data_IF_455489568643
#
_entry.id   IF_455489568643
#
_cell.length_a   1.000
_cell.length_b   1.000
_cell.length_c   1.000
_cell.angle_alpha   90.00
_cell.angle_beta   90.00
_cell.angle_gamma   90.00
#
_symmetry.space_group_name_H-M   'P 1'
#
loop_
_entity.id
_entity.type
_entity.pdbx_description
1 polymer ?
#
# COMPACT_ATOMS: atom_id res chain seq x y z
N UNK A 1 -9.81 24.30 -7.92
CA UNK A 1 -10.05 23.35 -6.01
C UNK A 1 -10.84 22.22 -5.85
N UNK A 2 -10.12 21.62 -5.18
CA UNK A 2 -10.44 20.04 -5.26
C UNK A 2 -11.76 20.35 -3.98
N UNK A 3 -12.79 19.38 -3.96
CA UNK A 3 -13.35 19.40 -3.50
C UNK A 3 -12.78 18.92 -1.65
N UNK A 4 -13.09 18.82 -0.16
CA UNK A 4 -12.61 17.91 0.68
C UNK A 4 -13.55 16.64 0.29
N UNK A 5 -12.71 15.53 1.33
CA UNK A 5 -13.39 14.47 1.86
C UNK A 5 -14.30 14.41 2.74
N UNK A 6 -15.55 13.91 3.00
CA UNK A 6 -16.56 14.18 4.13
C UNK A 6 -16.27 12.97 4.27
N UNK A 7 -16.56 12.53 5.75
CA UNK A 7 -16.46 11.18 6.36
C UNK A 7 -17.98 11.60 6.67
N UNK A 8 -18.93 10.42 6.55
CA UNK A 8 -20.00 10.54 6.62
C UNK A 8 -20.31 8.96 7.66
N UNK A 9 -21.33 8.62 8.76
CA UNK A 9 -22.27 7.63 9.37
C UNK A 9 -23.45 8.17 8.56
N UNK A 10 -24.22 7.36 7.73
CA UNK A 10 -25.29 7.67 7.42
C UNK A 10 -25.66 8.93 6.91
N UNK A 11 -26.54 10.13 7.67
CA UNK A 11 -26.84 11.23 7.17
C UNK A 11 -25.77 12.69 7.32
N UNK A 12 -25.16 12.07 9.00
CA UNK A 12 -24.59 12.84 9.17
C UNK A 12 -22.54 13.14 9.19
N UNK A 13 -22.63 14.10 8.94
CA UNK A 13 -20.89 14.37 8.46
C UNK A 13 -20.43 14.01 9.78
N UNK A 14 -19.45 13.50 10.24
CA UNK A 14 -18.44 13.36 11.55
C UNK A 14 -17.16 13.48 11.51
N UNK A 15 -16.52 13.86 9.95
CA UNK A 15 -15.16 14.56 9.46
C UNK A 15 -14.92 14.92 8.51
N UNK A 16 -13.88 15.76 8.28
CA UNK A 16 -13.31 16.64 6.91
C UNK A 16 -12.36 16.36 6.94
N UNK A 17 -11.37 16.18 5.93
CA UNK A 17 -10.03 16.23 5.05
C UNK A 17 -9.97 16.99 3.80
N UNK A 18 -9.53 17.95 4.07
CA UNK A 18 -8.98 18.28 2.55
C UNK A 18 -7.51 18.34 1.90
N UNK A 19 -6.47 17.76 2.49
CA UNK A 19 -5.58 16.80 1.80
C UNK A 19 -5.27 15.35 2.95
N UNK A 20 -4.07 14.80 2.09
CA UNK A 20 -3.96 13.27 2.53
C UNK A 20 -3.07 13.57 3.90
N UNK A 21 -2.78 14.04 4.80
CA UNK A 21 -2.74 14.31 6.06
C UNK A 21 -3.81 13.99 6.66
N UNK A 22 -4.78 15.74 6.81
CA UNK A 22 -5.90 15.48 6.83
C UNK A 22 -6.91 14.31 6.84
N UNK A 23 -6.75 13.37 5.93
CA UNK A 23 -7.68 12.27 5.87
C UNK A 23 -6.68 11.18 6.92
N UNK A 24 -5.46 10.99 6.79
CA UNK A 24 -4.47 10.24 7.70
C UNK A 24 -5.14 10.64 9.51
N UNK A 25 -5.08 11.71 9.38
CA UNK A 25 -5.40 12.52 11.14
C UNK A 25 -7.03 12.01 11.19
N UNK A 26 -7.79 11.87 10.23
CA UNK A 26 -9.24 12.04 10.53
C UNK A 26 -9.65 10.35 10.71
N UNK A 27 -8.62 9.54 9.79
CA UNK A 27 -9.20 8.19 10.36
C UNK A 27 -8.28 7.48 11.65
N UNK A 28 -7.27 8.57 11.75
CA UNK A 28 -6.65 7.55 13.30
C UNK A 28 -7.41 8.11 14.24
N UNK A 29 -8.38 9.38 14.40
CA UNK A 29 -9.34 9.80 15.37
C UNK A 29 -10.54 8.80 15.36
N UNK A 30 -11.12 8.73 13.80
CA UNK A 30 -12.76 7.68 13.74
C UNK A 30 -11.83 6.12 14.47
N UNK A 31 -10.40 5.86 14.05
CA UNK A 31 -11.05 4.39 14.36
C UNK A 31 -11.06 3.97 15.97
N UNK A 32 -10.73 4.95 16.61
CA UNK A 32 -11.43 4.72 18.02
C UNK A 32 -12.55 5.35 18.15
N UNK A 33 -12.99 6.21 17.62
CA UNK A 33 -14.30 6.91 17.73
C UNK A 33 -15.28 6.31 17.00
N UNK A 34 -15.26 5.46 15.77
CA UNK A 34 -16.49 5.15 14.83
C UNK A 34 -15.70 3.98 13.67
N UNK A 35 -15.25 3.24 14.22
CA UNK A 35 -14.55 2.61 12.90
C UNK A 35 -15.18 1.64 11.54
N UNK A 36 -16.35 1.68 12.34
CA UNK A 36 -17.34 1.31 10.74
C UNK A 36 -18.25 2.11 10.41
N UNK A 37 -17.32 3.53 10.31
CA UNK A 37 -17.11 4.70 9.22
C UNK A 37 -16.48 4.54 8.32
N UNK A 38 -15.32 4.49 8.83
CA UNK A 38 -14.16 4.16 8.47
C UNK A 38 -14.07 3.44 7.22
N UNK A 39 -14.23 2.37 7.66
CA UNK A 39 -14.20 0.68 6.91
C UNK A 39 -15.25 0.61 6.17
N UNK A 40 -16.56 1.47 5.84
CA UNK A 40 -17.28 2.12 4.99
C UNK A 40 -16.79 2.38 3.88
N UNK A 41 -16.25 3.54 4.01
CA UNK A 41 -15.80 4.47 3.07
C UNK A 41 -14.39 3.43 2.22
N UNK A 42 -13.60 2.75 3.37
CA UNK A 42 -12.19 2.14 2.84
C UNK A 42 -12.86 1.25 1.78
N UNK A 43 -14.00 -0.08 1.88
CA UNK A 43 -14.52 -0.73 1.34
C UNK A 43 -15.51 -0.36 -0.26
N UNK A 44 -16.28 0.36 0.22
CA UNK A 44 -16.80 1.31 -1.18
C UNK A 44 -15.69 2.08 -2.21
N UNK A 45 -14.88 1.92 -1.62
CA UNK A 45 -13.54 2.33 -2.62
C UNK A 45 -13.25 4.56 -2.55
N UNK A 46 -14.54 5.22 -1.36
CA UNK A 46 -14.32 6.05 -1.65
C UNK A 46 -13.32 6.85 -1.50
N UNK A 47 -12.35 6.25 -0.39
CA UNK A 47 -11.29 7.11 -0.13
C UNK A 47 -10.32 6.89 -1.16
N UNK A 48 -10.22 6.05 -2.08
CA UNK A 48 -9.09 5.62 -3.36
C UNK A 48 -9.58 6.84 -4.20
N UNK A 49 -11.11 6.61 -4.77
CA UNK A 49 -11.32 7.75 -5.57
C UNK A 49 -10.84 8.66 -5.46
N UNK A 50 -11.63 9.44 -4.44
CA UNK A 50 -11.45 10.88 -3.80
C UNK A 50 -9.94 11.16 -3.63
N UNK A 51 -8.40 9.91 -3.44
CA UNK A 51 -7.24 10.72 -3.61
C UNK A 51 -7.28 10.52 -5.58
N UNK A 52 -7.84 10.09 -6.04
CA UNK A 52 -7.36 10.12 -7.57
C UNK A 52 -7.63 11.49 -7.72
N UNK A 53 -9.00 11.71 -7.76
CA UNK A 53 -9.72 13.23 -7.91
C UNK A 53 -9.11 14.21 -7.43
N UNK A 54 -8.01 14.23 -6.28
CA UNK A 54 -6.79 15.49 -6.02
C UNK A 54 -5.53 14.96 -6.65
N UNK A 55 -5.34 13.97 -7.61
CA UNK A 55 -4.28 13.91 -8.02
C UNK A 55 -3.44 13.06 -7.71
N UNK A 56 -3.54 12.20 -6.32
CA UNK A 56 -2.55 11.23 -5.53
C UNK A 56 -3.09 10.30 -6.20
N UNK A 57 -2.64 9.84 -7.29
CA UNK A 57 -3.04 8.75 -8.44
C UNK A 57 -2.18 7.33 -7.51
N UNK A 58 -0.91 7.48 -7.24
CA UNK A 58 -0.29 6.34 -6.31
C UNK A 58 -0.79 5.70 -5.25
N UNK A 59 -1.35 6.50 -4.28
CA UNK A 59 -2.11 6.55 -3.17
C UNK A 59 -3.70 5.22 -3.42
N UNK A 60 -3.95 6.00 -4.58
CA UNK A 60 -5.29 5.88 -4.87
C UNK A 60 -5.11 4.54 -5.59
N UNK A 61 -4.48 3.98 -5.89
CA UNK A 61 -4.10 2.53 -6.38
C UNK A 61 -3.37 1.74 -5.74
N UNK A 62 -2.61 2.14 -4.21
CA UNK A 62 -2.31 1.36 -3.14
C UNK A 62 -3.45 0.93 -2.26
N UNK A 63 -4.37 2.21 -1.57
CA UNK A 63 -5.40 1.74 -1.47
C UNK A 63 -6.91 0.80 -1.66
N UNK A 64 -6.67 -0.50 -1.47
CA UNK A 64 -7.64 -1.33 -2.09
C UNK A 64 -8.71 -1.54 -0.77
N UNK A 65 -9.90 -1.73 -1.52
CA UNK A 65 -11.31 -2.24 -0.21
C UNK A 65 -11.08 -3.01 0.46
N UNK A 66 -10.06 -4.38 0.37
CA UNK A 66 -9.97 -5.00 1.07
C UNK A 66 -9.06 -5.20 2.22
N UNK A 67 -8.78 -3.21 2.60
CA UNK A 67 -7.65 -3.24 3.81
C UNK A 67 -8.20 -3.13 5.16
N UNK A 68 -7.66 -3.16 5.76
CA UNK A 68 -7.89 -2.72 7.23
C UNK A 68 -7.84 -1.62 7.43
N UNK A 69 -8.16 -0.70 8.31
CA UNK A 69 -8.12 0.68 8.71
C UNK A 69 -6.82 1.05 8.86
N UNK A 70 -6.22 0.19 9.77
CA UNK A 70 -4.58 0.46 9.76
C UNK A 70 -3.81 0.32 8.63
N UNK A 71 -3.73 -0.82 7.84
CA UNK A 71 -2.73 -0.82 6.62
C UNK A 71 -3.31 0.34 5.64
N UNK A 72 -4.27 0.93 5.76
CA UNK A 72 -4.88 2.04 4.81
C UNK A 72 -4.26 3.18 5.49
N UNK A 73 -4.08 3.76 7.38
CA UNK A 73 -3.81 4.39 7.70
C UNK A 73 -1.90 4.51 6.75
N UNK A 74 -1.37 3.32 7.30
CA UNK A 74 0.15 2.82 6.61
C UNK A 74 0.83 3.36 5.33
N UNK A 75 -0.27 2.88 4.12
CA UNK A 75 -0.37 3.89 3.28
C UNK A 75 -0.23 5.01 2.94
N UNK A 76 -1.10 5.73 3.90
CA UNK A 76 -1.84 7.18 3.82
C UNK A 76 -0.26 7.83 4.52
N UNK A 77 0.71 7.17 5.39
CA UNK A 77 1.89 7.62 6.10
C UNK A 77 3.17 7.46 5.30
N UNK A 78 3.06 7.18 4.20
CA UNK A 78 4.36 6.53 3.38
C UNK A 78 4.92 5.83 3.91
N UNK A 79 4.54 4.66 4.79
CA UNK A 79 5.32 3.55 5.69
C UNK A 79 4.80 2.54 4.54
N UNK A 80 3.94 2.27 4.07
CA UNK A 80 3.58 0.94 3.25
C UNK A 80 4.99 1.19 1.75
N UNK A 81 6.26 0.11 2.29
CA UNK A 81 6.60 -0.47 1.64
C UNK A 81 6.70 -0.24 0.20
N UNK A 82 7.53 0.53 -0.84
CA UNK A 82 7.94 0.58 -2.32
C UNK A 82 7.08 -0.77 -2.76
N UNK A 83 6.41 -0.95 -3.56
CA UNK A 83 5.66 -1.82 -4.29
C UNK A 83 6.24 -1.84 -6.05
N UNK A 84 7.60 -0.95 -6.12
CA UNK A 84 8.59 -0.85 -6.76
C UNK A 84 9.18 -2.16 -6.57
N UNK A 85 9.29 -3.80 -6.44
CA UNK A 85 10.13 -4.71 -6.14
C UNK A 85 9.29 -5.47 -6.23
N UNK A 86 8.79 -5.49 -8.01
CA UNK A 86 8.81 -7.23 -8.58
C UNK A 86 10.25 -7.77 -8.89
N UNK A 87 10.23 -9.00 -8.16
CA UNK A 87 11.51 -9.68 -8.25
C UNK A 87 11.47 -10.08 -9.45
N UNK A 88 11.99 -9.27 -10.86
CA UNK A 88 12.47 -9.64 -12.07
C UNK A 88 13.68 -9.93 -12.38
N UNK A 89 14.56 -11.43 -11.70
CA UNK A 89 15.71 -11.72 -12.33
C UNK A 89 15.52 -13.07 -11.63
N UNK A 90 15.10 -14.59 -12.76
CA UNK A 90 15.99 -15.97 -12.29
C UNK A 90 17.23 -15.63 -12.51
N UNK A 91 17.80 -16.45 -11.57
CA UNK A 91 19.30 -16.45 -11.91
C UNK A 91 19.46 -17.81 -11.34
N UNK A 92 19.02 -19.14 -12.05
CA UNK A 92 19.44 -20.68 -11.70
C UNK A 92 21.07 -20.39 -10.79
N UNK A 93 20.65 -20.39 -9.76
CA UNK A 93 22.17 -21.15 -8.44
C UNK A 93 21.73 -22.66 -8.53
N UNK A 94 22.07 -22.90 -9.75
CA UNK A 94 23.33 -25.08 -9.91
C UNK A 94 24.07 -24.70 -9.86
N UNK A 95 24.65 -23.94 -8.84
CA UNK A 95 26.31 -24.83 -8.16
C UNK A 95 26.49 -25.93 -8.25
N UNK A 96 26.67 -26.91 -9.12
CA UNK A 96 27.70 -27.85 -8.55
C UNK A 96 29.00 -28.17 -9.73
N UNK A 97 29.99 -27.55 -8.35
CA UNK A 97 31.45 -27.92 -8.54
C UNK A 97 32.25 -28.35 -9.39
N UNK A 98 33.39 -27.10 -9.66
CA UNK A 98 34.74 -27.04 -10.03
C UNK A 98 35.18 -27.89 -9.19
N UNK A 99 35.60 -28.93 -9.96
CA UNK A 99 37.19 -29.64 -9.10
C UNK A 99 37.69 -29.78 -9.96
N UNK A 100 39.59 -29.87 -9.28
CA UNK A 100 40.45 -29.35 -10.25
C UNK A 100 40.40 -30.60 -11.33
N UNK A 101 41.63 -30.11 -12.61
CA UNK A 101 42.20 -30.94 -13.35
C UNK A 101 43.37 -31.37 -13.23
N UNK A 102 43.51 -32.34 -12.34
CA UNK A 102 45.13 -32.90 -12.71
C UNK A 102 44.77 -34.32 -13.29
N UNK A 103 45.53 -33.97 -14.79
CA UNK A 103 46.21 -35.11 -15.16
C UNK A 103 47.65 -35.40 -14.82
N UNK A 104 47.92 -36.60 -14.48
CA UNK A 104 49.34 -37.57 -14.44
C UNK A 104 49.18 -38.66 -14.85
N UNK A 105 49.82 -39.33 -16.12
CA UNK A 105 50.69 -40.27 -16.29
C UNK A 105 49.94 -41.27 -17.11
N UNK A 106 50.01 -41.34 -18.02
CA UNK A 106 50.33 -43.07 -18.58
C UNK A 106 51.18 -42.53 -19.30
N UNK A 107 52.48 -42.61 -19.16
CA UNK A 107 52.99 -44.01 -19.72
C UNK A 107 53.69 -44.56 -21.18
N UNK A 108 54.38 -44.86 -21.92
CA UNK A 108 54.66 -45.51 -22.90
C UNK A 108 56.15 -45.66 -22.68
#
# INVERSE_FOLDING_TARGET
MSEPFYFKRYDMVIGKAENTEELRKEMERLRTEDPFAVLYHIKEGHISNWLASIGKRDLAEAIKPTMTIDETISVLSGSATTHRGRPRNGHNEHGRKQGPRMSHQNRN
#
